data_IF_781152284863
#
_entry.id   IF_781152284863
#
_cell.length_a   1.000
_cell.length_b   1.000
_cell.length_c   1.000
_cell.angle_alpha   90.00
_cell.angle_beta   90.00
_cell.angle_gamma   90.00
#
_symmetry.space_group_name_H-M   'P 1'
#
loop_
_entity.id
_entity.type
_entity.pdbx_description
1 polymer ?
#
# COMPACT_ATOMS: atom_id res chain seq x y z
N UNK A 1 63.58 42.72 -31.43
CA UNK A 1 62.61 43.50 -30.56
C UNK A 1 61.01 43.13 -30.57
N UNK A 2 60.25 42.87 -29.48
CA UNK A 2 58.98 42.80 -29.10
C UNK A 2 59.03 40.92 -29.20
N UNK A 3 58.43 40.72 -27.71
CA UNK A 3 57.52 40.60 -27.33
C UNK A 3 56.94 39.35 -27.52
N UNK A 4 57.21 38.16 -26.54
CA UNK A 4 56.25 37.27 -26.51
C UNK A 4 55.35 37.61 -25.45
N UNK A 5 54.07 37.11 -25.10
CA UNK A 5 53.05 36.99 -24.18
C UNK A 5 53.07 35.72 -23.06
N UNK A 6 53.48 35.89 -21.84
CA UNK A 6 53.26 35.14 -20.76
C UNK A 6 52.07 34.63 -20.42
N UNK A 7 50.85 33.93 -21.21
CA UNK A 7 50.01 33.47 -20.17
C UNK A 7 49.66 31.78 -19.20
N UNK A 8 49.77 32.45 -18.24
CA UNK A 8 49.90 31.46 -16.62
C UNK A 8 48.30 30.82 -16.61
N UNK A 9 48.56 29.51 -16.87
CA UNK A 9 47.27 28.99 -16.68
C UNK A 9 47.15 28.72 -14.79
N UNK A 10 45.67 28.90 -14.68
CA UNK A 10 45.39 29.53 -13.25
C UNK A 10 44.81 27.93 -12.88
N UNK A 11 45.78 27.43 -12.16
CA UNK A 11 44.93 26.57 -11.19
C UNK A 11 44.16 26.21 -10.41
N UNK A 12 42.68 25.37 -11.11
CA UNK A 12 41.33 25.16 -10.16
C UNK A 12 41.95 24.45 -8.64
N UNK A 13 41.88 25.49 -7.40
CA UNK A 13 42.12 24.72 -6.46
C UNK A 13 41.08 24.04 -5.93
N UNK A 14 40.97 22.10 -5.70
CA UNK A 14 39.80 21.80 -5.36
C UNK A 14 39.28 22.37 -4.02
N UNK A 15 37.50 22.36 -4.24
CA UNK A 15 36.71 22.49 -2.77
C UNK A 15 36.73 21.49 -2.20
N UNK A 16 37.25 21.82 -0.14
CA UNK A 16 36.78 20.52 0.34
C UNK A 16 35.60 20.19 0.54
N UNK A 17 35.53 18.55 0.10
CA UNK A 17 34.57 17.47 0.28
C UNK A 17 33.45 18.07 1.49
N UNK A 18 32.25 18.82 1.39
CA UNK A 18 31.64 18.59 3.38
C UNK A 18 30.99 17.34 3.14
N UNK A 19 31.32 17.55 4.19
CA UNK A 19 30.81 16.29 5.31
C UNK A 19 29.22 16.14 4.90
N UNK A 20 29.41 14.97 4.58
CA UNK A 20 27.98 14.35 4.50
C UNK A 20 26.81 14.74 6.02
N UNK A 21 26.08 15.12 5.52
CA UNK A 21 25.63 14.80 7.70
C UNK A 21 24.89 13.53 7.93
N UNK A 22 25.81 13.44 9.37
CA UNK A 22 24.82 11.67 10.28
C UNK A 22 23.87 11.46 9.58
N UNK A 23 23.06 10.72 9.58
CA UNK A 23 21.61 10.65 9.76
C UNK A 23 21.32 10.57 11.07
N UNK A 24 20.41 11.66 11.78
CA UNK A 24 19.96 12.06 13.10
C UNK A 24 19.53 10.66 14.09
N UNK A 25 19.32 10.44 14.45
CA UNK A 25 18.69 9.31 15.58
C UNK A 25 17.30 8.88 15.43
N UNK A 26 17.10 7.99 15.43
CA UNK A 26 15.88 7.23 14.90
C UNK A 26 15.03 7.83 16.26
N UNK A 27 13.69 8.72 16.21
CA UNK A 27 12.78 9.13 16.68
C UNK A 27 12.38 7.40 16.80
N UNK A 28 11.92 7.55 18.07
CA UNK A 28 11.48 5.94 18.86
C UNK A 28 10.14 5.49 18.33
N UNK A 29 9.72 4.62 18.09
CA UNK A 29 8.73 4.09 17.26
C UNK A 29 7.42 4.20 18.26
N UNK A 30 6.41 4.93 17.95
CA UNK A 30 5.40 5.08 19.49
C UNK A 30 4.08 3.85 18.39
N UNK A 31 3.98 3.44 19.92
CA UNK A 31 2.88 2.43 19.77
C UNK A 31 1.08 2.84 20.02
N UNK A 32 1.02 1.69 19.05
CA UNK A 32 -0.87 2.03 18.69
C UNK A 32 -1.31 1.26 20.11
N UNK A 33 -2.56 1.99 21.04
CA UNK A 33 -3.15 1.19 21.92
C UNK A 33 -4.33 1.33 22.22
N UNK A 34 -4.97 1.84 21.21
CA UNK A 34 -6.45 2.08 21.30
C UNK A 34 -6.79 1.49 19.56
N UNK A 35 -8.13 1.22 18.97
CA UNK A 35 -8.75 0.79 17.61
C UNK A 35 -9.90 0.52 18.29
N UNK A 36 -10.36 1.49 16.97
CA UNK A 36 -12.26 1.46 16.47
C UNK A 36 -11.97 1.08 15.58
N UNK A 37 -13.49 0.60 15.26
CA UNK A 37 -14.30 -0.30 13.83
C UNK A 37 -15.17 0.60 13.84
N UNK A 38 -15.52 1.11 11.99
CA UNK A 38 -16.49 1.94 11.44
C UNK A 38 -17.15 1.34 10.72
N UNK A 39 -18.15 1.51 10.51
CA UNK A 39 -19.15 1.52 9.09
C UNK A 39 -19.49 2.69 8.50
N UNK A 40 -18.89 2.87 7.12
CA UNK A 40 -19.13 4.26 6.44
C UNK A 40 -20.57 4.28 6.78
N UNK A 41 -21.69 3.49 6.28
CA UNK A 41 -23.32 3.68 6.44
C UNK A 41 -23.63 4.10 7.75
N UNK A 42 -22.95 4.25 8.92
CA UNK A 42 -23.39 4.76 10.18
C UNK A 42 -22.79 6.08 10.64
N UNK A 43 -21.87 6.54 9.68
CA UNK A 43 -21.51 7.53 9.83
C UNK A 43 -22.34 9.02 9.14
N UNK A 44 -22.67 9.63 9.79
CA UNK A 44 -23.59 11.37 8.87
C UNK A 44 -22.74 12.08 8.25
N UNK A 45 -23.31 12.91 7.33
CA UNK A 45 -22.71 12.95 6.61
C UNK A 45 -21.46 14.39 6.73
N UNK A 46 -21.93 15.59 7.94
CA UNK A 46 -20.71 16.16 9.12
C UNK A 46 -19.73 15.51 9.42
N UNK A 47 -19.95 14.36 9.81
CA UNK A 47 -18.69 13.08 10.11
C UNK A 47 -17.87 12.39 9.61
N UNK A 48 -18.72 12.00 8.62
CA UNK A 48 -17.46 11.54 7.20
C UNK A 48 -17.07 12.31 6.72
N UNK A 49 -17.34 13.96 6.37
CA UNK A 49 -16.29 14.83 6.16
C UNK A 49 -15.24 14.99 7.21
N UNK A 50 -15.58 15.14 8.33
CA UNK A 50 -14.53 15.06 9.22
C UNK A 50 -13.21 13.82 9.33
N UNK A 51 -13.88 13.18 8.88
CA UNK A 51 -13.19 11.61 9.09
C UNK A 51 -12.39 11.95 7.72
N UNK A 52 -12.73 11.88 6.88
CA UNK A 52 -12.46 11.97 5.32
C UNK A 52 -11.12 13.02 5.46
N UNK A 53 -11.06 14.09 6.54
CA UNK A 53 -10.07 15.00 6.09
C UNK A 53 -9.03 14.33 6.84
N UNK A 54 -9.46 13.54 8.46
CA UNK A 54 -8.60 12.84 9.24
C UNK A 54 -7.67 12.26 8.52
N UNK A 55 -8.31 11.24 7.70
CA UNK A 55 -7.86 10.27 6.66
C UNK A 55 -6.47 10.82 5.79
N UNK A 56 -7.13 12.01 5.56
CA UNK A 56 -6.39 12.56 4.31
C UNK A 56 -4.81 12.83 5.16
N UNK A 57 -4.77 13.53 5.88
CA UNK A 57 -3.73 14.24 6.55
C UNK A 57 -3.05 12.95 7.01
N UNK A 58 -3.03 11.83 7.15
CA UNK A 58 -2.42 10.96 7.26
C UNK A 58 -2.02 10.32 6.06
N UNK A 59 -2.62 10.10 5.35
CA UNK A 59 -2.30 9.67 3.70
C UNK A 59 -1.53 10.48 3.47
N UNK A 60 -1.39 11.88 3.13
CA UNK A 60 -0.45 13.09 2.87
C UNK A 60 0.92 12.98 3.58
N UNK A 61 0.97 12.54 4.73
CA UNK A 61 2.27 12.65 5.08
C UNK A 61 3.39 11.41 4.40
N UNK A 62 2.12 10.52 3.73
CA UNK A 62 3.52 9.35 3.30
C UNK A 62 3.64 9.34 1.65
N UNK A 63 2.10 9.70 1.16
CA UNK A 63 2.01 9.61 -0.25
C UNK A 63 1.57 10.99 -0.81
N UNK A 64 1.58 11.73 -2.22
CA UNK A 64 1.32 12.57 -3.01
C UNK A 64 0.49 12.09 -3.99
N UNK A 65 -0.22 12.88 -4.59
CA UNK A 65 -0.46 12.42 -5.90
C UNK A 65 -2.17 12.40 -5.93
N UNK A 66 -3.16 12.35 -4.69
CA UNK A 66 -4.52 12.43 -4.97
C UNK A 66 -4.93 13.91 -4.47
N UNK A 67 -5.74 14.81 -4.41
CA UNK A 67 -6.85 15.65 -3.70
C UNK A 67 -7.56 15.21 -2.67
N UNK A 68 -8.11 16.21 -1.56
CA UNK A 68 -9.21 15.56 -0.75
C UNK A 68 -9.73 14.79 -1.35
N UNK A 69 -10.59 15.25 -2.24
CA UNK A 69 -11.79 14.81 -2.89
C UNK A 69 -11.47 13.69 -3.67
N UNK A 70 -10.09 13.32 -4.70
CA UNK A 70 -9.97 11.90 -5.17
C UNK A 70 -9.51 11.17 -3.67
N UNK A 71 -9.04 11.48 -2.84
CA UNK A 71 -8.88 10.67 -1.73
C UNK A 71 -10.71 10.23 -1.07
N UNK A 72 -11.08 11.31 -0.68
CA UNK A 72 -12.81 10.79 -0.45
C UNK A 72 -13.28 9.37 -1.34
N UNK A 73 -13.35 9.76 -2.77
CA UNK A 73 -13.55 8.88 -3.58
C UNK A 73 -13.11 7.50 -3.03
N UNK A 74 -11.71 7.33 -3.03
CA UNK A 74 -11.05 6.30 -2.94
C UNK A 74 -11.22 5.48 -1.57
N UNK A 75 -11.48 5.75 -0.32
CA UNK A 75 -11.72 5.62 0.30
C UNK A 75 -13.29 5.28 1.12
N UNK A 76 -14.52 6.01 0.42
CA UNK A 76 -16.03 6.49 0.44
C UNK A 76 -16.65 6.13 -0.78
N UNK A 77 -15.83 6.03 -1.87
CA UNK A 77 -16.99 5.86 -2.91
C UNK A 77 -17.69 4.53 -3.18
N UNK A 78 -17.19 3.26 -2.59
CA UNK A 78 -17.94 2.31 -2.61
C UNK A 78 -18.74 2.63 -1.01
N UNK A 79 -19.78 1.90 -1.72
CA UNK A 79 -20.95 2.01 -0.26
C UNK A 79 -20.64 1.04 0.89
N UNK A 80 -21.07 0.70 1.73
CA UNK A 80 -21.15 0.08 2.73
C UNK A 80 -18.98 -0.07 3.19
N UNK A 81 -18.40 0.87 3.01
CA UNK A 81 -17.09 0.36 3.59
C UNK A 81 -17.16 0.25 5.19
N UNK A 82 -15.60 -0.50 5.25
CA UNK A 82 -15.59 -0.98 7.14
C UNK A 82 -14.57 -0.05 7.30
N UNK A 83 -13.93 0.83 8.25
CA UNK A 83 -12.67 1.00 8.75
C UNK A 83 -12.32 0.38 9.93
N UNK A 84 -10.91 0.54 10.16
CA UNK A 84 -10.10 0.38 11.70
C UNK A 84 -9.41 1.59 11.69
N UNK A 85 -9.58 2.60 12.73
CA UNK A 85 -9.05 3.62 13.08
C UNK A 85 -8.00 3.20 14.32
N UNK A 86 -7.05 3.42 14.50
CA UNK A 86 -5.66 3.30 14.97
C UNK A 86 -5.33 4.72 16.08
N UNK A 87 -5.46 4.22 17.30
CA UNK A 87 -5.06 5.44 18.15
C UNK A 87 -3.67 4.91 18.93
N UNK A 88 -3.02 6.35 18.89
CA UNK A 88 -1.53 6.79 20.03
C UNK A 88 -1.76 6.81 21.32
N UNK A 89 -1.03 6.95 22.02
CA UNK A 89 -1.11 7.04 23.30
C UNK A 89 -1.73 8.28 23.85
N UNK A 90 -1.51 9.15 23.37
CA UNK A 90 -1.86 10.14 23.43
C UNK A 90 -3.69 10.40 22.72
N UNK A 91 -4.59 9.98 22.61
CA UNK A 91 -5.36 9.65 21.82
C UNK A 91 -5.44 9.68 20.77
N UNK A 92 -4.43 10.56 19.75
CA UNK A 92 -4.17 11.03 18.23
C UNK A 92 -4.45 9.89 17.47
N UNK A 93 -4.79 10.14 16.39
CA UNK A 93 -5.38 9.10 15.27
C UNK A 93 -3.46 8.45 14.21
N UNK A 94 -3.10 7.77 14.83
CA UNK A 94 -1.96 6.91 14.25
C UNK A 94 -2.06 6.54 13.44
N UNK A 95 -3.15 6.13 12.32
CA UNK A 95 -3.29 5.30 11.39
C UNK A 95 -4.60 4.97 11.20
N UNK A 96 -4.85 4.26 9.71
CA UNK A 96 -6.41 3.65 9.72
C UNK A 96 -6.28 2.68 8.43
N UNK A 97 -6.92 1.55 8.33
CA UNK A 97 -7.55 1.15 7.40
C UNK A 97 -9.06 0.61 7.18
N UNK A 98 -8.82 0.63 5.67
CA UNK A 98 -10.10 0.29 5.41
C UNK A 98 -10.48 -0.68 4.13
N UNK A 99 -11.54 -1.16 4.15
CA UNK A 99 -11.83 -2.66 3.36
C UNK A 99 -13.55 -2.31 2.58
N UNK A 100 -13.89 -2.35 1.26
CA UNK A 100 -14.95 -2.68 0.80
C UNK A 100 -15.03 -3.78 -0.28
N UNK A 101 -16.47 -4.50 -0.04
CA UNK A 101 -16.62 -5.67 -1.30
C UNK A 101 -17.37 -5.20 -2.45
N UNK A 102 -17.06 -5.39 -3.86
CA UNK A 102 -17.74 -5.19 -4.88
C UNK A 102 -18.01 -6.73 -5.39
N UNK A 103 -19.05 -6.77 -5.91
CA UNK A 103 -19.15 -7.95 -6.56
C UNK A 103 -19.26 -7.78 -8.29
N UNK A 104 -18.83 -8.40 -8.86
CA UNK A 104 -18.67 -8.75 -10.50
C UNK A 104 -18.98 -9.53 -11.12
N UNK A 105 -19.70 -10.15 -12.45
CA UNK A 105 -20.33 -10.85 -12.84
C UNK A 105 -18.96 -11.09 -14.10
N UNK A 106 -18.51 -12.06 -14.40
CA UNK A 106 -17.23 -12.55 -15.11
C UNK A 106 -17.49 -14.21 -15.78
N UNK A 107 -17.30 -14.20 -16.72
CA UNK A 107 -17.36 -15.76 -17.27
C UNK A 107 -18.31 -16.53 -16.44
N UNK A 108 -19.53 -15.67 -16.66
CA UNK A 108 -21.09 -16.36 -15.90
C UNK A 108 -20.75 -16.14 -15.08
N UNK A 109 -20.38 -16.18 -13.64
CA UNK A 109 -20.00 -16.24 -11.98
C UNK A 109 -19.61 -15.06 -11.56
N UNK A 110 -20.58 -15.19 -10.51
CA UNK A 110 -20.54 -13.99 -9.42
C UNK A 110 -19.09 -13.92 -8.66
N UNK A 111 -18.24 -13.56 -8.73
CA UNK A 111 -16.76 -12.91 -7.99
C UNK A 111 -17.25 -11.42 -7.09
N UNK A 112 -16.79 -11.53 -5.27
CA UNK A 112 -16.66 -11.12 -4.29
C UNK A 112 -15.18 -10.48 -4.53
N UNK A 113 -15.09 -9.18 -4.84
CA UNK A 113 -13.32 -8.71 -5.03
C UNK A 113 -13.54 -7.54 -3.61
N UNK A 114 -12.82 -7.96 -2.55
CA UNK A 114 -12.24 -7.24 -1.62
C UNK A 114 -11.64 -5.74 -2.54
N UNK A 115 -11.58 -4.46 -1.67
CA UNK A 115 -10.45 -3.61 -2.20
C UNK A 115 -10.50 -2.76 -1.01
N UNK A 116 -9.12 -2.36 -0.74
CA UNK A 116 -9.30 -1.61 0.75
C UNK A 116 -7.43 -1.42 0.78
N UNK A 117 -7.12 -0.54 1.70
CA UNK A 117 -5.72 0.01 2.33
C UNK A 117 -5.45 0.00 3.69
N UNK A 118 -4.03 0.24 4.03
CA UNK A 118 -4.03 0.50 5.52
C UNK A 118 -2.74 1.76 5.23
N UNK A 119 -2.80 2.85 5.89
CA UNK A 119 -2.06 4.14 6.20
C UNK A 119 -1.79 4.57 7.32
N UNK A 120 -0.73 4.97 7.66
CA UNK A 120 -0.06 5.10 9.28
C UNK A 120 0.88 6.50 9.15
N UNK A 121 0.89 7.31 9.76
CA UNK A 121 1.59 7.95 10.24
C UNK A 121 3.22 7.51 10.45
N UNK A 122 4.30 8.18 10.25
CA UNK A 122 5.48 7.48 9.49
C UNK A 122 6.60 6.70 10.86
N UNK A 123 5.73 7.59 12.32
CA UNK A 123 6.25 7.54 13.11
C UNK A 123 5.84 5.89 14.17
N UNK A 124 4.85 5.60 13.63
CA UNK A 124 4.27 4.27 13.97
C UNK A 124 3.96 2.90 12.91
N UNK A 125 4.49 1.68 13.54
CA UNK A 125 4.52 1.15 12.94
C UNK A 125 3.12 -0.01 13.11
N UNK A 126 1.63 0.00 12.51
CA UNK A 126 0.11 -0.23 12.42
C UNK A 126 0.31 -1.37 11.23
N UNK A 127 1.12 -1.76 10.69
CA UNK A 127 1.46 -2.44 9.11
C UNK A 127 0.57 -3.78 9.37
N UNK A 128 1.22 -4.41 10.32
CA UNK A 128 0.55 -6.16 10.92
C UNK A 128 -1.20 -5.68 11.32
N UNK A 129 -1.53 -4.90 11.91
CA UNK A 129 -2.68 -4.29 12.44
C UNK A 129 -3.46 -4.50 11.53
N UNK A 130 -3.45 -3.53 10.35
CA UNK A 130 -3.97 -3.31 9.03
C UNK A 130 -4.12 -4.54 8.30
N UNK A 131 -2.66 -5.67 8.46
CA UNK A 131 -3.33 -7.15 7.72
C UNK A 131 -4.65 -7.58 8.58
N UNK A 132 -4.11 -7.50 10.14
CA UNK A 132 -5.15 -8.46 10.36
C UNK A 132 -7.15 -7.76 10.09
N UNK A 133 -7.00 -6.85 10.18
CA UNK A 133 -8.31 -6.12 9.70
C UNK A 133 -8.88 -6.39 8.24
N UNK A 134 -8.00 -6.20 7.58
CA UNK A 134 -8.17 -6.93 6.16
C UNK A 134 -8.63 -8.34 5.78
N UNK A 135 -7.64 -9.05 6.66
CA UNK A 135 -7.98 -10.10 6.65
C UNK A 135 -9.29 -10.90 7.19
N UNK A 136 -9.62 -10.30 8.54
CA UNK A 136 -11.01 -10.37 9.41
C UNK A 136 -12.20 -10.18 8.41
N UNK A 137 -11.95 -9.12 7.66
CA UNK A 137 -12.74 -8.88 6.74
C UNK A 137 -13.50 -9.85 5.70
N UNK A 138 -11.92 -10.20 5.07
CA UNK A 138 -12.09 -10.92 4.53
C UNK A 138 -12.77 -13.02 4.95
N UNK A 139 -12.29 -13.31 5.93
CA UNK A 139 -13.23 -14.44 6.27
C UNK A 139 -14.20 -14.26 6.66
N UNK A 140 -14.95 -13.15 7.14
CA UNK A 140 -16.27 -12.54 7.74
C UNK A 140 -17.15 -12.75 6.58
N UNK A 141 -16.66 -12.44 5.42
CA UNK A 141 -16.85 -12.60 3.68
C UNK A 141 -17.38 -13.92 3.18
N UNK A 142 -16.15 -14.60 3.34
CA UNK A 142 -16.01 -16.18 3.05
C UNK A 142 -17.07 -17.02 4.06
N UNK A 143 -17.40 -16.46 5.27
CA UNK A 143 -18.31 -17.63 5.83
C UNK A 143 -19.71 -16.72 5.72
N UNK A 144 -19.72 -15.67 4.91
CA UNK A 144 -21.24 -14.79 4.92
C UNK A 144 -21.87 -15.64 3.07
N UNK A 145 -20.55 -16.13 2.62
CA UNK A 145 -20.89 -16.47 1.06
C UNK A 145 -19.85 -17.33 0.71
N UNK A 146 -20.09 -19.02 1.17
CA UNK A 146 -19.30 -19.66 1.14
C UNK A 146 -19.12 -20.32 -0.09
N UNK A 147 -19.94 -20.00 -1.33
CA UNK A 147 -19.70 -20.34 -2.56
C UNK A 147 -19.26 -19.62 -3.97
N UNK A 148 -19.36 -18.21 -3.53
CA UNK A 148 -18.67 -17.03 -4.50
C UNK A 148 -17.01 -17.12 -4.12
N UNK A 149 -16.38 -16.99 -5.03
CA UNK A 149 -14.95 -16.57 -5.06
C UNK A 149 -14.84 -15.15 -4.22
N UNK A 150 -13.88 -15.70 -3.68
CA UNK A 150 -13.35 -13.99 -3.09
C UNK A 150 -11.73 -13.68 -3.29
N UNK A 151 -11.74 -12.17 -3.94
CA UNK A 151 -9.87 -12.03 -3.82
C UNK A 151 -10.19 -10.91 -3.31
N UNK A 152 -8.39 -10.46 -3.00
CA UNK A 152 -8.37 -9.17 -2.84
C UNK A 152 -7.67 -8.35 -4.13
N UNK A 153 -8.32 -7.35 -4.29
CA UNK A 153 -7.63 -6.40 -5.61
C UNK A 153 -7.31 -5.14 -4.90
N UNK A 154 -5.57 -4.81 -4.54
CA UNK A 154 -5.56 -3.34 -4.24
C UNK A 154 -4.36 -2.95 -4.96
N UNK A 155 -3.60 -1.61 -4.91
CA UNK A 155 -2.73 -1.48 -5.42
C UNK A 155 -1.65 -1.35 -4.59
N UNK A 156 -0.19 -1.83 -4.90
CA UNK A 156 0.69 -1.57 -4.02
C UNK A 156 1.54 -0.62 -4.14
N UNK A 157 1.39 0.66 -3.77
CA UNK A 157 2.11 1.98 -3.90
C UNK A 157 3.44 2.31 -3.81
N UNK A 158 3.86 0.86 -2.78
CA UNK A 158 5.29 1.09 -2.50
C UNK A 158 6.20 -0.33 -3.11
N UNK A 159 7.72 -0.89 -2.91
CA UNK A 159 7.72 -2.30 -3.13
C UNK A 159 7.77 -3.33 -1.72
N UNK A 160 7.66 -2.06 -0.72
CA UNK A 160 7.49 -2.70 0.67
C UNK A 160 6.09 -3.13 0.58
N UNK A 161 5.25 -2.20 0.21
CA UNK A 161 3.71 -2.75 0.54
C UNK A 161 3.45 -3.95 -0.14
N UNK A 162 4.05 -4.46 -1.40
CA UNK A 162 4.20 -5.23 -2.63
C UNK A 162 4.54 -6.83 -1.61
N UNK A 163 5.85 -6.51 -1.03
CA UNK A 163 6.67 -7.68 -0.39
C UNK A 163 6.09 -8.06 0.49
N UNK A 164 5.01 -7.09 1.68
CA UNK A 164 4.23 -7.47 2.93
C UNK A 164 3.36 -8.13 2.65
N UNK A 165 2.52 -7.80 1.26
CA UNK A 165 1.31 -9.12 0.35
C UNK A 165 2.14 -10.78 0.70
N UNK A 166 3.05 -10.66 -0.22
CA UNK A 166 4.06 -11.41 -0.94
C UNK A 166 4.29 -12.44 0.36
N UNK A 167 4.54 -11.90 1.54
CA UNK A 167 5.02 -12.49 2.75
C UNK A 167 3.68 -13.28 3.40
N UNK A 168 2.58 -12.44 3.57
CA UNK A 168 2.04 -12.63 4.18
C UNK A 168 0.83 -13.50 3.27
N UNK A 169 0.46 -13.48 2.27
CA UNK A 169 -0.25 -14.15 1.56
C UNK A 169 0.11 -15.63 0.94
N UNK A 170 -0.05 -16.43 0.77
CA UNK A 170 0.77 -17.93 0.20
C UNK A 170 0.35 -18.02 -1.28
N UNK A 171 -0.58 -16.89 -2.03
CA UNK A 171 -1.09 -16.87 -3.06
C UNK A 171 -1.38 -15.25 -3.89
N UNK A 172 -0.26 -14.56 -4.70
CA UNK A 172 -0.73 -13.36 -5.12
C UNK A 172 -0.05 -13.30 -6.70
N UNK A 173 -0.97 -12.19 -7.18
CA UNK A 173 -0.64 -11.98 -8.63
C UNK A 173 -0.55 -10.61 -8.70
N UNK A 174 0.67 -10.13 -9.87
CA UNK A 174 1.65 -10.76 -10.13
C UNK A 174 2.63 -11.44 -9.38
N UNK A 175 3.45 -12.48 -9.64
CA UNK A 175 4.19 -12.94 -8.18
C UNK A 175 5.72 -13.79 -9.22
N UNK A 176 6.90 -13.48 -8.72
CA UNK A 176 7.97 -14.13 -9.02
C UNK A 176 8.02 -15.37 -8.64
N UNK A 177 6.91 -16.53 -8.26
CA UNK A 177 7.41 -17.43 -7.95
C UNK A 177 6.40 -18.25 -8.59
N UNK A 178 5.61 -18.03 -9.57
CA UNK A 178 4.53 -18.28 -10.44
C UNK A 178 3.78 -17.68 -11.59
N UNK A 179 3.04 -18.40 -12.28
CA UNK A 179 2.63 -17.55 -13.58
C UNK A 179 1.34 -17.20 -13.24
N UNK A 180 1.08 -15.90 -13.08
CA UNK A 180 -0.35 -15.35 -13.54
C UNK A 180 -1.11 -16.16 -14.60
N UNK A 181 -2.49 -16.85 -13.92
CA UNK A 181 -2.95 -17.28 -14.44
C UNK A 181 -4.27 -15.84 -15.75
N UNK A 182 -4.26 -16.37 -16.66
CA UNK A 182 -5.10 -16.20 -17.74
C UNK A 182 -6.19 -15.50 -17.37
N UNK A 183 -7.29 -16.72 -16.84
CA UNK A 183 -8.53 -16.13 -15.98
C UNK A 183 -8.45 -14.75 -15.00
N UNK A 184 -7.49 -14.98 -14.15
CA UNK A 184 -7.35 -14.11 -13.48
C UNK A 184 -6.48 -12.74 -13.78
N UNK A 185 -6.00 -12.69 -15.03
CA UNK A 185 -5.45 -11.61 -15.65
C UNK A 185 -7.08 -10.84 -16.55
N UNK A 186 -7.78 -11.31 -16.39
CA UNK A 186 -8.93 -11.42 -17.43
C UNK A 186 -9.94 -10.71 -16.53
N UNK A 187 -10.20 -10.98 -14.92
CA UNK A 187 -10.42 -10.55 -13.77
C UNK A 187 -10.17 -9.09 -13.53
N UNK A 188 -8.82 -8.90 -13.40
CA UNK A 188 -7.91 -7.83 -13.30
C UNK A 188 -8.18 -6.70 -14.52
N UNK A 189 -8.45 -7.39 -15.43
CA UNK A 189 -8.65 -6.00 -16.75
C UNK A 189 -10.22 -5.37 -16.99
N UNK A 190 -11.48 -6.48 -16.68
CA UNK A 190 -12.30 -6.55 -15.91
C UNK A 190 -13.09 -5.50 -14.98
N UNK A 191 -11.79 -5.79 -14.01
CA UNK A 191 -12.34 -4.51 -12.66
C UNK A 191 -11.45 -3.11 -13.17
N UNK A 192 -10.20 -3.10 -13.82
CA UNK A 192 -9.76 -2.11 -13.62
C UNK A 192 -10.07 -0.74 -13.95
N UNK A 193 -11.59 -0.52 -15.20
CA UNK A 193 -12.35 0.47 -15.49
C UNK A 193 -13.41 0.54 -14.15
N UNK A 194 -13.72 -0.47 -13.76
CA UNK A 194 -15.05 -0.26 -12.64
C UNK A 194 -14.32 0.42 -11.32
N UNK A 195 -13.04 0.50 -10.95
CA UNK A 195 -12.06 0.83 -9.91
C UNK A 195 -11.78 2.14 -10.53
N UNK A 196 -11.57 2.89 -11.52
CA UNK A 196 -11.02 3.88 -12.13
C UNK A 196 -9.38 3.97 -12.20
N UNK A 197 -9.46 2.64 -12.32
CA UNK A 197 -7.24 2.47 -12.42
C UNK A 197 -7.29 2.59 -13.98
N UNK A 198 -6.54 3.55 -14.24
CA UNK A 198 -5.47 4.32 -15.21
C UNK A 198 -4.82 3.28 -15.53
N UNK A 199 -4.50 2.16 -16.48
CA UNK A 199 -3.38 1.91 -17.39
C UNK A 199 -2.13 2.63 -17.10
N UNK A 200 -1.11 2.62 -17.37
CA UNK A 200 -0.23 3.31 -17.91
C UNK A 200 0.88 3.03 -19.18
N UNK A 201 0.35 1.63 -19.29
CA UNK A 201 0.90 0.83 -20.62
C UNK A 201 0.15 -0.35 -20.79
N UNK A 202 0.52 -1.17 -21.75
CA UNK A 202 -0.35 -2.40 -22.34
C UNK A 202 -0.48 -3.38 -21.01
N UNK A 203 0.81 -3.06 -20.03
CA UNK A 203 0.79 -3.95 -19.06
C UNK A 203 -0.65 -4.01 -17.77
N UNK A 204 -1.24 -4.67 -17.63
CA UNK A 204 -2.77 -4.24 -16.75
C UNK A 204 -2.25 -4.31 -15.61
N UNK A 205 -1.63 -4.90 -15.19
CA UNK A 205 -0.90 -4.76 -13.58
C UNK A 205 -0.30 -3.56 -13.33
N UNK A 206 -0.21 -2.61 -13.99
CA UNK A 206 0.51 -0.93 -13.81
C UNK A 206 -0.44 -0.31 -14.09
N UNK A 207 -0.82 0.70 -12.89
CA UNK A 207 -1.74 1.75 -13.11
C UNK A 207 -1.09 3.36 -12.60
N UNK A 208 -1.69 4.29 -12.38
CA UNK A 208 -1.22 5.43 -12.15
C UNK A 208 -2.21 5.45 -10.48
N UNK A 209 -1.12 6.20 -9.52
CA UNK A 209 -1.63 6.19 -8.30
C UNK A 209 -0.91 7.28 -7.92
N UNK A 210 -0.83 7.25 -6.46
CA UNK A 210 0.24 7.98 -5.48
C UNK A 210 1.55 7.98 -5.79
N UNK A 211 2.14 8.58 -5.47
CA UNK A 211 3.85 8.43 -5.41
C UNK A 211 4.17 8.81 -3.52
N UNK A 212 5.00 7.87 -3.48
CA UNK A 212 5.90 8.22 -1.98
C UNK A 212 6.63 9.38 -1.55
N UNK A 213 6.65 10.10 -0.49
CA UNK A 213 7.15 11.41 -0.39
C UNK A 213 9.10 10.82 -0.45
N UNK A 214 9.20 10.15 0.18
CA UNK A 214 10.32 9.70 0.20
C UNK A 214 11.03 7.97 -0.52
N UNK A 215 10.96 8.14 -1.22
CA UNK A 215 11.37 6.53 -2.03
C UNK A 215 12.53 6.18 -1.42
N UNK A 216 13.95 7.02 -1.44
CA UNK A 216 15.44 6.44 -1.20
C UNK A 216 15.48 5.44 0.42
N UNK A 217 14.36 5.92 1.18
CA UNK A 217 14.04 5.55 2.57
C UNK A 217 13.34 3.43 2.63
N UNK A 218 13.21 2.95 0.75
CA UNK A 218 12.93 2.19 0.20
C UNK A 218 14.08 1.18 0.10
N UNK A 219 15.35 1.86 -0.59
CA UNK A 219 16.44 1.00 -0.75
C UNK A 219 16.80 0.10 0.28
N UNK A 220 16.93 0.38 1.39
CA UNK A 220 17.28 -0.97 2.46
C UNK A 220 16.91 -2.22 1.76
N UNK A 221 15.28 -2.42 1.21
CA UNK A 221 14.75 -3.45 0.81
C UNK A 221 15.60 -3.82 -0.45
N UNK A 222 16.43 -3.06 -1.21
CA UNK A 222 16.73 -4.00 -2.73
C UNK A 222 17.48 -4.83 -3.03
N UNK A 223 17.80 -5.71 -1.45
CA UNK A 223 18.45 -6.96 -1.38
C UNK A 223 17.03 -7.93 -1.33
N UNK A 224 15.98 -7.78 -1.14
CA UNK A 224 14.82 -8.71 -1.16
C UNK A 224 14.13 -8.98 -2.76
N UNK A 225 14.07 -10.18 -2.80
CA UNK A 225 14.06 -10.53 -4.15
C UNK A 225 12.22 -10.55 -4.23
N UNK A 226 11.31 -10.44 -3.23
CA UNK A 226 9.89 -9.55 -3.76
C UNK A 226 10.18 -7.83 -4.26
N UNK A 227 10.93 -7.47 -3.71
CA UNK A 227 11.30 -6.10 -3.97
C UNK A 227 11.86 -5.64 -5.12
N UNK A 228 13.04 -6.78 -5.49
CA UNK A 228 13.42 -6.41 -7.39
C UNK A 228 12.49 -7.20 -8.27
N UNK A 229 11.34 -7.92 -7.74
CA UNK A 229 10.44 -7.96 -8.77
C UNK A 229 9.38 -6.84 -8.88
N UNK A 230 9.30 -6.56 -7.76
CA UNK A 230 8.29 -5.07 -7.83
C UNK A 230 8.82 -4.33 -8.78
N UNK A 231 10.20 -3.22 -8.08
CA UNK A 231 10.63 -2.86 -9.33
C UNK A 231 11.31 -3.01 -10.40
N UNK A 232 11.26 -4.33 -11.12
CA UNK A 232 11.02 -4.60 -12.42
C UNK A 232 10.01 -4.54 -13.24
N UNK A 233 8.95 -5.04 -12.34
CA UNK A 233 7.46 -4.38 -13.35
C UNK A 233 7.19 -3.16 -12.95
N UNK A 234 7.59 -2.73 -11.51
CA UNK A 234 6.60 -1.13 -11.62
C UNK A 234 8.19 -0.16 -11.26
N UNK A 235 8.64 0.30 -11.95
CA UNK A 235 10.22 0.90 -11.63
C UNK A 235 9.70 2.34 -11.82
N UNK A 236 8.26 2.89 -12.33
CA UNK A 236 7.70 4.41 -12.31
C UNK A 236 7.23 4.39 -10.61
N UNK A 237 7.25 3.75 -9.93
CA UNK A 237 6.46 3.84 -8.37
C UNK A 237 6.68 5.11 -8.03
N UNK A 238 7.91 5.43 -8.13
CA UNK A 238 8.20 7.15 -7.68
C UNK A 238 7.73 7.84 -8.19
N UNK A 239 6.98 7.46 -9.26
CA UNK A 239 6.38 8.65 -10.62
C UNK A 239 4.93 8.74 -10.50
N UNK A 240 4.76 7.90 -9.12
CA UNK A 240 3.20 7.91 -9.06
C UNK A 240 2.25 6.67 -9.88
N UNK A 241 3.46 5.18 -10.28
CA UNK A 241 2.60 4.56 -10.48
C UNK A 241 2.38 3.49 -9.21
N UNK A 242 1.72 2.35 -9.57
CA UNK A 242 1.30 1.05 -8.63
C UNK A 242 1.02 0.03 -9.46
N UNK A 243 1.62 -1.02 -8.62
CA UNK A 243 1.46 -2.19 -8.99
C UNK A 243 0.27 -2.67 -8.47
N UNK A 244 -0.92 -3.18 -9.12
CA UNK A 244 -2.11 -3.95 -8.85
C UNK A 244 -1.62 -5.53 -8.35
N UNK A 245 -2.13 -5.76 -7.50
CA UNK A 245 -2.13 -6.90 -6.61
C UNK A 245 -3.45 -7.70 -6.42
N UNK A 246 -3.76 -9.11 -7.31
CA UNK A 246 -4.61 -9.67 -6.90
C UNK A 246 -3.96 -10.64 -6.12
N UNK A 247 -4.73 -11.19 -5.15
CA UNK A 247 -4.64 -11.99 -3.48
C UNK A 247 -5.58 -12.84 -3.63
N UNK A 248 -5.37 -14.19 -4.28
CA UNK A 248 -6.65 -15.24 -3.87
C UNK A 248 -6.99 -15.13 -1.62
N UNK A 249 -8.19 -15.50 -1.94
CA UNK A 249 -8.39 -15.40 -0.42
C UNK A 249 -9.39 -16.72 -0.66
N UNK A 250 -9.83 -17.81 -0.86
CA UNK A 250 -9.46 -18.90 0.30
C UNK A 250 -9.51 -18.94 1.01
N UNK A 251 -10.43 -19.89 2.31
CA UNK A 251 -10.19 -20.13 3.66
C UNK A 251 -9.11 -20.29 3.84
N UNK A 252 -8.30 -21.15 3.71
CA UNK A 252 -7.25 -21.36 3.84
C UNK A 252 -5.94 -20.45 3.45
N UNK A 253 -5.53 -19.70 2.09
CA UNK A 253 -5.17 -18.79 1.73
C UNK A 253 -5.40 -17.48 3.15
N UNK A 254 -6.33 -17.56 4.01
CA UNK A 254 -7.01 -16.57 4.65
C UNK A 254 -6.46 -17.02 6.00
N UNK A 255 -6.70 -17.81 6.21
CA UNK A 255 -6.64 -18.90 7.59
C UNK A 255 -4.71 -18.59 8.04
N UNK A 256 -4.28 -18.53 6.52
CA UNK A 256 -2.47 -19.03 7.19
C UNK A 256 -2.41 -17.35 6.63
N UNK A 257 -2.54 -16.51 5.96
CA UNK A 257 -2.34 -14.79 5.89
C UNK A 257 -2.55 -14.32 7.53
N UNK A 258 -3.67 -15.02 8.52
CA UNK A 258 -3.89 -14.60 9.70
C UNK A 258 -3.20 -14.67 10.54
N UNK A 259 -2.65 -16.29 10.51
CA UNK A 259 -1.53 -16.76 11.57
C UNK A 259 -0.35 -15.88 11.27
N UNK A 260 -0.25 -15.51 10.00
CA UNK A 260 1.17 -15.06 10.13
C UNK A 260 1.31 -13.41 10.03
N UNK A 261 0.31 -13.28 10.00
CA UNK A 261 -0.36 -11.75 10.38
C UNK A 261 -0.09 -11.39 11.94
N UNK A 262 -0.95 -12.54 12.73
CA UNK A 262 -1.03 -12.33 14.11
C UNK A 262 0.56 -12.58 14.63
N UNK A 263 1.56 -13.24 14.22
CA UNK A 263 2.90 -14.11 14.59
C UNK A 263 3.66 -12.26 14.20
N UNK A 264 3.30 -11.58 13.37
CA UNK A 264 3.92 -10.45 13.21
C UNK A 264 3.57 -8.63 13.75
N UNK A 265 2.53 -9.06 14.64
CA UNK A 265 1.57 -8.30 15.83
C UNK A 265 2.27 -8.63 17.44
N UNK A 266 2.75 -9.78 17.59
CA UNK A 266 3.18 -10.59 18.89
C UNK A 266 4.77 -11.06 18.49
N UNK A 267 6.16 -10.58 17.92
CA UNK A 267 6.56 -11.16 17.71
C UNK A 267 7.50 -11.74 18.91
N UNK A 268 6.59 -11.52 20.28
CA UNK A 268 6.82 -12.16 21.14
C UNK A 268 6.67 -13.27 21.47
N UNK A 269 7.88 -14.79 20.96
CA UNK A 269 7.54 -15.90 21.42
C UNK A 269 8.13 -16.61 19.94
N UNK A 270 9.32 -17.35 19.66
CA UNK A 270 10.12 -18.33 19.13
C UNK A 270 11.68 -18.01 19.30
N UNK A 271 12.01 -17.89 20.19
CA UNK A 271 13.56 -18.25 20.45
C UNK A 271 13.42 -19.94 20.81
#
# INVERSE_FOLDING_TARGET
MRSASSRAVKSCAAAPLGQIPSPGPRSATERIVRREYLRSECLGASRRGELAGELYDIYSETLHGYTPAAFDELVFGTPRVRLALFYGARDELAGFAFAAIDRIEHGGRIHAVMGGGGFFRSHYRGGPLASLFILGQGIRARLREPHTPLAYLTRATTPAAYRRLAVTMPTIYPSRRHQTPVDVEALVRALSPRRHYIQVNENPWVVRSAAPHDPSRLQRLDHDPDVRFYLDLNPGFAKGESLLVWVRADMADLASGFARAMRAVNPVNLR
#
